data_IF_832752089236
#
_entry.id   IF_832752089236
#
_cell.length_a   1.000
_cell.length_b   1.000
_cell.length_c   1.000
_cell.angle_alpha   90.00
_cell.angle_beta   90.00
_cell.angle_gamma   90.00
#
_symmetry.space_group_name_H-M   'P 1'
#
loop_
_entity.id
_entity.type
_entity.pdbx_description
1 polymer ?
#
# COMPACT_ATOMS: atom_id res chain seq x y z
N UNK A 1 -26.61 8.39 -1.50
CA UNK A 1 -26.14 7.12 -1.33
C UNK A 1 -24.79 7.98 -0.68
N UNK A 2 -24.67 7.42 0.61
CA UNK A 2 -23.51 8.31 1.65
C UNK A 2 -22.22 7.85 0.71
N UNK A 3 -21.32 8.50 0.41
CA UNK A 3 -20.05 8.23 -0.01
C UNK A 3 -19.34 7.29 0.97
N UNK A 4 -19.03 6.06 0.68
CA UNK A 4 -18.18 5.36 1.70
C UNK A 4 -18.90 4.52 2.86
N UNK A 5 -20.47 4.64 2.38
CA UNK A 5 -21.17 3.39 3.36
C UNK A 5 -20.87 3.39 5.21
N UNK A 6 -20.70 4.85 5.66
CA UNK A 6 -20.67 5.14 7.17
C UNK A 6 -19.21 4.90 7.97
N UNK A 7 -18.57 4.24 7.50
CA UNK A 7 -17.39 3.84 8.32
C UNK A 7 -16.05 3.77 7.48
N UNK A 8 -14.68 3.80 8.04
CA UNK A 8 -13.46 3.86 7.45
C UNK A 8 -13.74 3.00 6.18
N UNK A 9 -13.50 1.64 6.32
CA UNK A 9 -13.48 0.36 5.46
C UNK A 9 -14.52 0.31 4.33
N UNK A 10 -15.42 0.85 4.50
CA UNK A 10 -16.63 1.07 3.25
C UNK A 10 -16.15 2.65 2.65
N UNK A 11 -15.64 3.51 3.09
CA UNK A 11 -14.87 4.25 2.54
C UNK A 11 -13.90 4.15 1.93
N UNK A 12 -12.94 3.63 2.36
CA UNK A 12 -11.81 3.11 1.52
C UNK A 12 -12.15 2.16 0.14
N UNK A 13 -12.95 1.32 0.48
CA UNK A 13 -13.22 0.47 -0.80
C UNK A 13 -14.23 1.22 -1.52
N UNK A 14 -14.76 2.38 -1.49
CA UNK A 14 -15.47 3.05 -2.19
C UNK A 14 -14.37 4.25 -3.02
N UNK A 15 -13.85 4.78 -2.10
CA UNK A 15 -12.49 5.01 -3.09
C UNK A 15 -11.60 4.39 -4.19
N UNK A 16 -11.39 3.17 -3.40
CA UNK A 16 -11.05 1.99 -4.57
C UNK A 16 -11.84 1.72 -6.28
N UNK A 17 -12.78 1.63 -5.68
CA UNK A 17 -13.47 1.70 -6.32
C UNK A 17 -14.02 2.65 -7.88
N UNK A 18 -13.95 3.41 -7.27
CA UNK A 18 -14.24 4.96 -8.05
C UNK A 18 -12.38 5.16 -8.81
N UNK A 19 -11.38 4.54 -8.29
CA UNK A 19 -10.05 4.65 -9.34
C UNK A 19 -9.38 5.58 -8.01
N UNK A 20 -9.73 5.98 -7.27
CA UNK A 20 -9.54 7.07 -6.25
C UNK A 20 -7.69 6.68 -5.34
N UNK A 21 -7.24 5.56 -5.75
CA UNK A 21 -6.37 4.80 -4.26
C UNK A 21 -5.10 5.54 -4.06
N UNK A 22 -5.38 6.50 -5.35
CA UNK A 22 -3.51 7.45 -4.97
C UNK A 22 -4.25 8.41 -3.67
N UNK A 23 -5.34 8.75 -3.72
CA UNK A 23 -5.49 10.02 -2.63
C UNK A 23 -5.84 9.15 -0.87
N UNK A 24 -5.82 8.00 -0.99
CA UNK A 24 -5.63 6.99 0.27
C UNK A 24 -4.60 7.42 1.54
N UNK A 25 -3.81 7.74 0.98
CA UNK A 25 -2.27 7.99 1.63
C UNK A 25 -2.51 9.00 2.22
N UNK A 26 -1.87 8.93 3.32
CA UNK A 26 -1.86 10.66 4.16
C UNK A 26 -0.47 11.53 3.26
N UNK A 27 -1.33 12.77 3.05
CA UNK A 27 -0.74 13.70 2.23
C UNK A 27 0.64 14.37 2.95
N UNK A 28 0.96 13.77 4.14
CA UNK A 28 2.26 14.37 5.26
C UNK A 28 3.51 13.68 5.31
N UNK A 29 3.12 12.16 4.20
CA UNK A 29 3.83 11.02 4.19
C UNK A 29 4.33 11.37 3.04
N UNK A 30 5.61 11.04 2.28
CA UNK A 30 6.84 11.16 1.36
C UNK A 30 6.56 10.07 0.67
N UNK A 31 5.16 9.53 -0.14
CA UNK A 31 4.98 8.51 -0.53
C UNK A 31 5.09 8.67 -2.25
N UNK A 32 6.47 8.71 -2.41
CA UNK A 32 6.73 8.25 -3.91
C UNK A 32 7.69 6.98 -3.97
N UNK A 33 8.40 6.84 -5.19
CA UNK A 33 8.92 5.67 -6.01
C UNK A 33 8.46 4.51 -4.87
N UNK A 34 9.03 3.64 -4.69
CA UNK A 34 9.35 2.29 -3.84
C UNK A 34 8.02 2.65 -2.37
N UNK A 35 8.36 3.64 -1.44
CA UNK A 35 7.26 3.47 -0.19
C UNK A 35 5.77 3.45 -1.00
N UNK A 36 5.74 4.20 -2.03
CA UNK A 36 4.61 4.13 -2.73
C UNK A 36 3.46 2.48 -3.23
N UNK A 37 4.77 2.06 -3.76
CA UNK A 37 4.33 0.76 -4.14
C UNK A 37 4.58 -0.25 -2.63
N UNK A 38 5.13 -0.04 -1.90
CA UNK A 38 5.24 -0.44 -0.31
C UNK A 38 3.75 -0.64 0.22
N UNK A 39 3.22 0.80 0.01
CA UNK A 39 1.82 1.35 0.98
C UNK A 39 1.11 0.70 0.25
N UNK A 40 0.92 0.56 -1.22
CA UNK A 40 0.35 -0.15 -2.07
C UNK A 40 -0.44 -1.57 -1.89
N UNK A 41 0.87 -2.17 -1.55
CA UNK A 41 1.00 -3.46 -0.81
C UNK A 41 0.30 -4.00 0.32
N UNK A 42 0.48 -2.91 1.21
CA UNK A 42 0.38 -2.94 2.71
C UNK A 42 -1.41 -2.31 2.65
N UNK A 43 -1.71 -1.69 1.96
CA UNK A 43 -3.38 -1.52 1.19
C UNK A 43 -4.12 -3.17 0.88
N UNK A 44 -3.43 -2.99 0.26
CA UNK A 44 -3.67 -5.20 -0.59
C UNK A 44 -4.35 -5.76 0.40
N UNK A 45 -2.88 -6.16 1.11
CA UNK A 45 -3.05 -6.54 3.13
C UNK A 45 -4.22 -6.23 4.05
N UNK A 46 -4.60 -5.25 3.92
CA UNK A 46 -5.69 -4.69 4.79
C UNK A 46 -7.02 -4.67 4.50
N UNK A 47 -7.08 -4.85 2.75
CA UNK A 47 -8.33 -5.23 2.29
C UNK A 47 -8.85 -6.54 2.51
N UNK A 48 -7.92 -7.41 1.99
CA UNK A 48 -8.26 -8.87 2.52
C UNK A 48 -8.06 -9.19 3.99
N UNK A 49 -7.64 -8.44 5.22
CA UNK A 49 -7.78 -8.84 5.98
C UNK A 49 -9.36 -8.26 6.72
N UNK A 50 -10.29 -7.34 6.15
CA UNK A 50 -10.99 -6.24 6.23
C UNK A 50 -12.35 -6.93 5.31
N UNK A 51 -12.46 -8.13 4.77
CA UNK A 51 -13.51 -8.94 3.76
C UNK A 51 -14.54 -9.56 4.94
N UNK A 52 -15.65 -8.80 4.27
CA UNK A 52 -16.68 -9.47 4.96
C UNK A 52 -16.94 -10.62 5.66
N UNK A 53 -16.86 -11.63 4.56
CA UNK A 53 -16.52 -13.04 4.55
C UNK A 53 -15.26 -13.43 5.38
N UNK A 54 -15.72 -13.43 7.07
CA UNK A 54 -14.53 -14.13 7.87
C UNK A 54 -13.70 -15.25 7.58
N UNK A 55 -14.26 -15.97 6.69
CA UNK A 55 -13.71 -17.27 6.12
C UNK A 55 -12.61 -17.18 5.11
N UNK A 56 -13.11 -15.96 4.21
CA UNK A 56 -12.11 -15.27 3.19
C UNK A 56 -10.74 -14.87 3.91
N UNK A 57 -10.34 -14.19 4.60
CA UNK A 57 -9.54 -13.36 5.45
C UNK A 57 -8.38 -14.32 5.39
N UNK A 58 -6.87 -13.62 5.40
CA UNK A 58 -6.10 -14.10 5.52
C UNK A 58 -5.93 -14.71 7.36
N UNK A 59 -4.99 -15.52 6.78
CA UNK A 59 -4.37 -15.75 9.08
C UNK A 59 -3.37 -15.08 9.15
N UNK A 60 -3.28 -14.80 10.38
CA UNK A 60 -2.14 -13.77 11.25
C UNK A 60 -0.98 -14.39 10.24
N UNK A 61 -0.56 -15.29 10.44
CA UNK A 61 0.51 -16.39 9.82
C UNK A 61 0.77 -15.92 8.01
N UNK A 62 -0.27 -16.11 7.43
CA UNK A 62 -0.36 -15.08 6.15
C UNK A 62 -0.18 -13.59 6.05
N UNK A 63 -0.61 -12.84 7.21
CA UNK A 63 -0.35 -11.29 7.20
C UNK A 63 1.08 -11.01 7.56
N UNK A 64 1.53 -11.60 8.02
CA UNK A 64 2.97 -11.40 9.32
C UNK A 64 3.56 -11.95 7.86
N UNK A 65 3.98 -12.86 6.92
CA UNK A 65 4.39 -13.38 5.98
C UNK A 65 4.50 -12.08 5.05
N UNK A 66 3.26 -11.57 4.29
CA UNK A 66 2.66 -10.70 3.43
C UNK A 66 3.70 -9.44 3.85
N UNK A 67 4.12 -8.84 4.85
CA UNK A 67 4.14 -7.51 5.50
C UNK A 67 5.75 -8.19 5.54
N UNK A 68 6.25 -9.03 6.07
CA UNK A 68 7.68 -9.14 5.52
C UNK A 68 8.14 -8.72 4.11
N UNK A 69 7.17 -9.44 3.40
CA UNK A 69 7.68 -9.11 2.07
C UNK A 69 8.09 -7.86 1.71
N UNK A 70 7.11 -7.23 1.73
CA UNK A 70 6.85 -5.42 1.59
C UNK A 70 8.05 -5.07 2.42
N UNK A 71 8.91 -5.22 3.62
CA UNK A 71 10.10 -4.75 4.80
C UNK A 71 10.72 -5.15 3.73
N UNK A 72 11.05 -6.43 2.33
CA UNK A 72 12.19 -6.70 1.95
C UNK A 72 11.99 -6.61 0.49
N UNK A 73 11.55 -5.43 -0.21
CA UNK A 73 11.53 -4.51 -1.18
C UNK A 73 12.86 -3.43 -0.45
N UNK A 74 13.81 -3.77 -1.39
CA UNK A 74 14.53 -2.57 -1.24
C UNK A 74 14.49 -1.61 -2.10
N UNK A 75 14.95 -0.69 -1.83
CA UNK A 75 15.42 0.83 -2.25
C UNK A 75 16.66 0.34 -3.09
N UNK A 76 16.38 0.13 -4.24
CA UNK A 76 17.95 0.19 -5.40
C UNK A 76 18.81 1.58 -4.21
N UNK A 77 20.19 1.61 -4.10
CA UNK A 77 20.86 2.42 -3.55
C UNK A 77 20.79 3.38 -4.70
N UNK A 78 20.64 4.83 -4.25
CA UNK A 78 20.65 6.02 -5.30
C UNK A 78 22.42 6.14 -5.28
N UNK A 79 23.04 5.27 -6.05
CA UNK A 79 24.13 4.86 -5.72
C UNK A 79 24.92 4.91 -6.92
N UNK A 80 24.49 5.55 -8.26
CA UNK A 80 25.12 5.21 -9.57
C UNK A 80 25.25 6.90 -9.94
N UNK A 81 25.62 7.95 -9.37
CA UNK A 81 26.11 9.18 -10.50
C UNK A 81 27.13 9.45 -9.90
N UNK A 82 28.38 8.67 -9.71
CA UNK A 82 29.85 9.08 -10.06
C UNK A 82 30.15 8.12 -11.45
N UNK A 83 30.68 9.05 -12.15
CA UNK A 83 31.88 8.90 -13.20
C UNK A 83 30.85 9.75 -14.50
N UNK A 84 30.82 11.09 -14.73
CA UNK A 84 30.97 12.29 -15.74
C UNK A 84 32.04 13.08 -15.05
N UNK A 85 33.32 12.38 -15.34
CA UNK A 85 34.23 13.64 -15.58
C UNK A 85 35.53 12.93 -16.18
N UNK A 86 35.24 12.29 -17.58
CA UNK A 86 36.68 12.38 -18.52
C UNK A 86 36.57 13.93 -19.27
N UNK A 87 37.48 14.56 -19.10
CA UNK A 87 37.78 16.03 -19.77
C UNK A 87 39.23 16.22 -19.26
#
# INVERSE_FOLDING_TARGET
MEEGGGNLVGWVRWMIANGRQSELFDPCLPVLGLWREQMSHVLAIARECTVDEPWKRPTMVEVVKGLRMIQLMKHEPDDLQEHVEQA
#
